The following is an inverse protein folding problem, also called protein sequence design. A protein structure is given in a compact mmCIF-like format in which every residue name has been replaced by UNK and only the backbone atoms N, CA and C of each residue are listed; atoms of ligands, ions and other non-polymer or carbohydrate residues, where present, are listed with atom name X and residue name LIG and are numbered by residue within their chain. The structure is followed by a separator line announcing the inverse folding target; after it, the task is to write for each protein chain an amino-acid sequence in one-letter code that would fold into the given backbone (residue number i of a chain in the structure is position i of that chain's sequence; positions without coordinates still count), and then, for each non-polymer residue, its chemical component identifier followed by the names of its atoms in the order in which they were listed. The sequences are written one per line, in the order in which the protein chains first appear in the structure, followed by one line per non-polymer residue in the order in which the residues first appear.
data_IF_118793358514
#
_entry.id   IF_118793358514
#
_cell.length_a   1.000
_cell.length_b   1.000
_cell.length_c   1.000
_cell.angle_alpha   90.00
_cell.angle_beta   90.00
_cell.angle_gamma   90.00
#
_symmetry.space_group_name_H-M   'P 1'
#
loop_
_entity.id
_entity.type
_entity.pdbx_description
1 polymer ?
#
# COMPACT_ATOMS: atom_id res chain seq x y z
N UNK A 1 -44.37 55.73 9.08
CA UNK A 1 -43.45 55.13 7.65
C UNK A 1 -45.17 54.54 7.52
N UNK A 2 -45.39 55.15 6.39
CA UNK A 2 -46.22 54.89 5.57
C UNK A 2 -45.71 53.85 4.49
N UNK A 3 -45.48 52.04 4.67
CA UNK A 3 -44.92 51.23 3.77
C UNK A 3 -46.47 50.93 2.60
N UNK A 4 -45.81 51.52 1.04
CA UNK A 4 -47.00 50.89 0.27
C UNK A 4 -47.34 49.44 0.17
N UNK A 5 -48.00 49.06 0.09
CA UNK A 5 -48.35 47.57 0.05
C UNK A 5 -46.96 46.82 -1.38
N UNK A 6 -46.97 47.47 -2.18
CA UNK A 6 -45.41 47.28 -3.08
C UNK A 6 -44.31 47.50 -2.57
N UNK A 7 -43.69 48.26 -1.30
CA UNK A 7 -42.74 48.60 -0.93
C UNK A 7 -42.26 47.60 0.32
N UNK A 8 -43.54 46.96 0.80
CA UNK A 8 -44.10 45.65 1.73
C UNK A 8 -43.25 44.62 1.04
N UNK A 9 -44.27 44.35 -0.10
CA UNK A 9 -43.97 42.90 -1.04
C UNK A 9 -42.23 42.77 -1.50
N UNK A 10 -41.68 43.89 -1.87
CA UNK A 10 -39.89 43.92 -1.81
C UNK A 10 -39.26 44.04 -1.05
N UNK A 11 -39.59 44.57 0.29
CA UNK A 11 -38.95 44.34 1.75
C UNK A 11 -39.03 43.04 1.61
N UNK A 12 -40.23 42.30 1.84
CA UNK A 12 -40.13 40.80 1.97
C UNK A 12 -39.75 39.75 1.41
N UNK A 13 -39.53 39.96 -0.20
CA UNK A 13 -39.22 39.41 -1.23
C UNK A 13 -37.57 39.36 -0.74
N UNK A 14 -36.81 40.84 -0.34
CA UNK A 14 -35.48 40.62 -0.10
C UNK A 14 -34.96 39.73 1.16
N UNK A 15 -35.77 40.08 2.53
CA UNK A 15 -35.46 39.17 3.68
C UNK A 15 -35.84 37.83 3.25
N UNK A 16 -36.93 36.97 2.84
CA UNK A 16 -36.58 35.79 2.41
C UNK A 16 -35.40 35.68 1.67
N UNK A 17 -35.52 36.26 0.19
CA UNK A 17 -34.09 35.96 -0.23
C UNK A 17 -32.60 36.29 0.65
N UNK A 18 -32.54 37.04 1.40
CA UNK A 18 -31.26 36.85 2.26
C UNK A 18 -31.63 35.69 3.67
N UNK A 19 -32.31 35.58 3.85
CA UNK A 19 -32.98 34.27 5.26
C UNK A 19 -32.42 32.76 4.36
N UNK A 20 -32.78 32.45 3.05
CA UNK A 20 -32.00 31.39 2.55
C UNK A 20 -30.73 30.83 2.06
N UNK A 21 -29.99 32.09 2.40
CA UNK A 21 -28.52 32.44 1.73
C UNK A 21 -27.42 30.78 2.58
N UNK A 22 -28.23 30.89 3.54
CA UNK A 22 -27.41 29.73 4.65
C UNK A 22 -26.14 30.51 5.83
N UNK A 23 -26.18 32.03 5.06
CA UNK A 23 -25.21 33.11 6.15
C UNK A 23 -25.47 33.32 7.25
N UNK A 24 -25.00 32.40 7.90
CA UNK A 24 -25.19 33.12 9.69
C UNK A 24 -24.37 34.57 9.94
N UNK A 25 -24.52 35.37 10.30
CA UNK A 25 -24.24 36.76 10.77
C UNK A 25 -24.01 36.71 12.05
N UNK A 26 -23.98 35.61 12.49
CA UNK A 26 -23.70 35.18 14.33
C UNK A 26 -21.91 35.28 14.26
N UNK A 27 -21.06 35.96 14.92
CA UNK A 27 -19.87 36.11 15.14
C UNK A 27 -19.29 34.11 15.25
N UNK A 28 -19.13 33.78 13.92
CA UNK A 28 -18.27 32.55 14.09
C UNK A 28 -16.52 32.87 14.95
N UNK A 29 -16.74 32.25 16.37
CA UNK A 29 -15.54 31.69 16.75
C UNK A 29 -14.57 30.69 15.80
N UNK A 30 -13.80 30.67 15.25
CA UNK A 30 -12.97 29.73 14.46
C UNK A 30 -11.71 29.30 15.55
N UNK A 31 -12.50 28.25 16.29
CA UNK A 31 -11.40 27.11 16.87
C UNK A 31 -10.84 26.60 16.44
N UNK A 32 -9.52 26.53 16.14
CA UNK A 32 -9.05 26.06 15.38
C UNK A 32 -8.85 24.09 16.37
N UNK A 33 -9.22 23.34 15.76
CA UNK A 33 -9.09 22.54 15.63
C UNK A 33 -7.87 21.75 16.19
N UNK A 34 -7.77 20.73 17.32
CA UNK A 34 -6.21 20.08 17.31
C UNK A 34 -6.00 19.06 16.21
N UNK A 35 -4.30 19.43 16.21
CA UNK A 35 -4.45 18.56 14.83
C UNK A 35 -4.46 16.67 15.42
N UNK A 36 -4.93 16.74 13.76
CA UNK A 36 -5.14 14.91 13.51
C UNK A 36 -3.72 14.11 14.52
N UNK A 37 -2.83 14.71 14.00
CA UNK A 37 -1.31 14.05 14.80
C UNK A 37 -0.85 13.65 16.28
N UNK A 38 -1.85 14.92 17.13
CA UNK A 38 -1.90 15.08 18.45
C UNK A 38 -1.85 13.71 19.18
N UNK A 39 -0.54 13.57 19.51
CA UNK A 39 -0.30 12.52 20.26
C UNK A 39 0.03 11.24 19.65
N UNK A 40 0.42 11.58 18.42
CA UNK A 40 0.91 10.16 17.49
C UNK A 40 2.20 9.73 17.80
N UNK A 41 2.57 8.65 17.82
CA UNK A 41 3.94 8.38 17.44
C UNK A 41 4.71 8.46 16.34
N UNK A 42 5.79 8.95 16.17
CA UNK A 42 6.36 9.19 14.99
C UNK A 42 7.15 8.04 14.49
N UNK A 43 7.69 7.75 13.49
CA UNK A 43 8.64 6.57 13.00
C UNK A 43 8.76 7.19 11.73
N UNK A 44 10.31 6.72 11.53
CA UNK A 44 10.53 7.22 9.85
C UNK A 44 10.65 6.00 8.87
N UNK A 45 10.19 6.24 7.89
CA UNK A 45 10.45 4.99 6.74
C UNK A 45 11.00 5.54 5.29
N UNK A 46 11.07 4.78 4.53
CA UNK A 46 11.40 5.09 2.58
C UNK A 46 10.27 4.83 2.01
N UNK A 47 9.63 5.74 1.11
CA UNK A 47 8.95 5.61 0.14
C UNK A 47 8.86 4.31 -0.56
N UNK A 48 8.49 3.65 -1.05
CA UNK A 48 8.46 1.96 -1.89
C UNK A 48 8.43 2.13 -3.05
N UNK A 49 8.14 3.94 -3.96
CA UNK A 49 7.22 3.87 -5.05
C UNK A 49 8.66 3.81 -6.46
N UNK A 50 9.21 4.37 -6.24
CA UNK A 50 10.25 4.94 -6.97
C UNK A 50 11.80 4.87 -6.39
N UNK A 51 12.70 4.91 -7.35
CA UNK A 51 14.50 4.94 -6.78
C UNK A 51 14.82 6.07 -5.66
N UNK A 52 13.98 7.35 -6.15
CA UNK A 52 14.38 8.59 -4.81
C UNK A 52 14.84 8.00 -3.72
N UNK A 53 14.22 7.66 -3.26
CA UNK A 53 14.02 6.63 -1.54
C UNK A 53 13.71 8.02 -0.24
N UNK A 54 12.95 8.67 -0.83
CA UNK A 54 12.40 9.98 -0.28
C UNK A 54 11.77 9.51 1.15
N UNK A 55 12.25 9.85 2.21
CA UNK A 55 12.52 9.91 3.09
C UNK A 55 10.26 10.45 4.07
N UNK A 56 10.00 9.63 4.54
CA UNK A 56 8.60 9.71 5.09
C UNK A 56 8.41 9.37 6.54
N UNK A 57 7.91 10.49 7.10
CA UNK A 57 7.18 10.24 8.74
C UNK A 57 6.13 10.01 8.60
N UNK A 58 6.24 8.81 9.45
CA UNK A 58 4.58 7.93 9.84
C UNK A 58 4.19 8.20 11.13
N UNK A 59 3.11 9.35 11.03
CA UNK A 59 2.22 9.56 12.62
C UNK A 59 1.08 7.95 12.90
N UNK A 60 1.37 7.30 14.07
CA UNK A 60 1.17 6.21 14.21
C UNK A 60 0.29 6.43 15.81
N UNK A 61 -1.04 5.86 15.70
CA UNK A 61 -1.79 5.52 17.02
C UNK A 61 -2.56 4.16 17.58
N UNK A 62 -2.34 4.13 18.41
CA UNK A 62 -3.30 2.95 18.84
C UNK A 62 -3.12 1.42 17.32
N UNK A 63 -1.59 1.33 17.12
CA UNK A 63 -1.25 0.17 16.16
C UNK A 63 -1.71 0.44 14.55
N UNK A 64 -2.47 1.60 14.32
CA UNK A 64 -3.61 2.25 13.36
C UNK A 64 -2.53 3.70 12.78
N UNK A 65 -2.29 3.24 11.60
CA UNK A 65 -1.11 4.90 10.83
C UNK A 65 -2.47 6.51 11.04
N UNK A 66 -2.11 7.39 10.95
CA UNK A 66 -3.06 8.03 11.40
C UNK A 66 -2.51 9.26 10.14
N UNK A 67 -1.48 9.75 9.93
CA UNK A 67 -0.56 10.63 8.58
C UNK A 67 0.75 10.09 8.37
N UNK A 68 0.90 10.64 6.60
CA UNK A 68 2.37 10.06 6.36
C UNK A 68 2.69 11.72 5.63
N UNK A 69 3.70 12.37 6.00
CA UNK A 69 4.19 13.18 5.70
C UNK A 69 5.73 13.19 5.06
N UNK A 70 6.44 13.81 4.39
CA UNK A 70 7.62 13.99 4.10
C UNK A 70 8.69 14.40 5.09
N UNK A 71 9.77 13.72 5.44
CA UNK A 71 11.14 14.01 6.50
C UNK A 71 11.25 15.42 6.12
N UNK A 72 11.31 16.43 6.74
CA UNK A 72 12.35 17.68 6.63
C UNK A 72 13.88 18.05 6.49
N UNK A 73 14.35 16.58 7.50
CA UNK A 73 15.59 16.55 7.76
C UNK A 73 16.01 15.35 6.56
N UNK A 74 15.62 14.76 5.82
CA UNK A 74 15.92 14.36 4.53
C UNK A 74 16.79 14.92 4.03
N UNK A 75 18.16 14.56 3.52
CA UNK A 75 19.03 15.42 2.26
C UNK A 75 18.30 15.25 0.96
N UNK A 76 17.51 13.90 0.70
CA UNK A 76 16.84 13.41 -0.19
C UNK A 76 15.64 14.47 -1.29
N UNK A 77 15.19 14.59 0.00
CA UNK A 77 13.80 15.34 0.05
C UNK A 77 13.03 16.73 0.45
N UNK A 78 13.52 16.62 1.63
CA UNK A 78 13.54 17.71 2.44
C UNK A 78 11.84 18.12 2.60
N UNK A 79 11.25 17.33 3.42
CA UNK A 79 9.67 17.60 3.38
C UNK A 79 8.99 17.44 2.10
N UNK A 80 9.06 17.19 0.84
CA UNK A 80 8.74 17.37 -0.56
C UNK A 80 8.33 15.31 -0.61
N UNK A 81 6.91 15.55 -0.95
CA UNK A 81 6.57 14.24 -1.64
C UNK A 81 5.67 14.70 -3.10
N UNK A 82 5.33 13.63 -4.08
CA UNK A 82 5.46 13.82 -4.62
C UNK A 82 3.54 12.96 -4.61
N UNK A 83 2.91 13.14 -5.68
CA UNK A 83 1.46 13.21 -5.72
C UNK A 83 1.40 11.43 -5.12
N UNK A 84 2.36 10.35 -5.82
CA UNK A 84 2.60 8.90 -5.16
C UNK A 84 3.26 8.73 -3.45
N UNK A 85 3.99 9.77 -3.30
CA UNK A 85 4.68 9.64 -1.87
C UNK A 85 3.64 10.04 -0.76
N UNK A 86 2.71 11.54 -1.03
CA UNK A 86 1.91 12.27 -0.70
C UNK A 86 0.77 11.21 0.33
N UNK A 87 0.44 10.09 -0.81
CA UNK A 87 -0.67 9.41 -0.87
C UNK A 87 -0.27 7.90 -0.39
N UNK A 88 0.84 7.40 0.51
CA UNK A 88 1.45 6.24 0.80
C UNK A 88 0.38 5.84 2.13
N UNK A 89 0.31 6.27 3.01
CA UNK A 89 -1.13 6.19 3.67
C UNK A 89 -1.82 5.64 3.36
N UNK A 90 -2.45 5.56 2.19
CA UNK A 90 -3.27 4.81 1.52
C UNK A 90 -2.85 3.24 1.70
N UNK A 91 -1.68 2.94 1.48
CA UNK A 91 -1.63 1.38 1.13
C UNK A 91 -1.91 0.62 2.73
N UNK A 92 -2.21 1.32 4.04
CA UNK A 92 -1.64 0.92 5.34
C UNK A 92 -3.51 0.74 5.49
N UNK A 93 -4.32 1.72 4.87
CA UNK A 93 -6.09 1.48 5.32
C UNK A 93 -6.56 1.44 4.42
N UNK A 94 -5.73 1.05 2.59
CA UNK A 94 -6.57 0.33 1.84
C UNK A 94 -7.96 -0.53 1.87
N UNK A 95 -8.86 -0.64 1.93
CA UNK A 95 -10.36 -2.05 2.15
C UNK A 95 -9.86 -2.90 0.78
N UNK A 96 -9.07 -2.80 0.05
CA UNK A 96 -8.44 -3.86 -1.14
C UNK A 96 -7.34 -4.48 -0.51
N UNK A 97 -6.70 -4.12 0.64
CA UNK A 97 -5.69 -4.44 1.07
C UNK A 97 -5.72 -6.28 1.95
N UNK A 98 -5.02 -7.29 1.14
CA UNK A 98 -5.22 -8.46 1.45
C UNK A 98 -4.83 -8.62 2.67
N UNK A 99 -5.63 -9.33 3.75
CA UNK A 99 -5.54 -9.79 5.14
C UNK A 99 -5.08 -11.01 5.25
N UNK A 100 -5.63 -11.58 4.54
CA UNK A 100 -5.64 -13.38 4.65
C UNK A 100 -4.70 -14.22 3.50
N UNK A 101 -4.46 -15.08 3.57
CA UNK A 101 -4.69 -15.87 2.30
C UNK A 101 -5.44 -16.29 1.22
N UNK A 102 -5.13 -16.68 -0.03
CA UNK A 102 -6.78 -17.11 -0.52
C UNK A 102 -6.36 -18.39 -1.68
N UNK A 103 -7.12 -19.15 -2.13
CA UNK A 103 -6.70 -19.69 -2.53
C UNK A 103 -7.62 -20.17 -3.48
N UNK A 104 -7.57 -20.83 -5.10
CA UNK A 104 -8.39 -20.67 -6.38
C UNK A 104 -8.18 -22.18 -6.34
N UNK A 105 -9.15 -23.25 -6.45
CA UNK A 105 -9.06 -24.09 -6.97
C UNK A 105 -8.73 -24.55 -8.43
N UNK A 106 -8.02 -25.85 -8.84
CA UNK A 106 -7.76 -25.90 -10.29
C UNK A 106 -9.06 -25.83 -11.07
N UNK A 107 -9.10 -25.07 -12.45
CA UNK A 107 -10.30 -24.82 -13.30
C UNK A 107 -11.42 -23.96 -12.61
N UNK A 108 -11.31 -23.60 -11.23
CA UNK A 108 -12.20 -22.26 -10.38
C UNK A 108 -12.01 -21.63 -10.63
N UNK A 109 -13.22 -20.36 -10.58
CA UNK A 109 -13.53 -19.17 -10.64
C UNK A 109 -13.23 -17.95 -9.64
N UNK A 110 -13.44 -19.24 -8.39
CA UNK A 110 -13.59 -18.09 -7.23
C UNK A 110 -12.37 -18.66 -5.99
N UNK A 111 -12.08 -17.45 -5.56
CA UNK A 111 -11.57 -17.58 -4.56
C UNK A 111 -11.33 -17.80 -3.15
N UNK A 112 -11.06 -18.20 -2.43
CA UNK A 112 -11.58 -18.92 -0.94
C UNK A 112 -10.65 -18.73 -0.06
N UNK A 113 -10.92 -17.60 1.31
CA UNK A 113 -9.75 -18.07 2.68
C UNK A 113 -9.61 -18.75 3.14
N UNK A 114 -7.84 -19.56 3.12
CA UNK A 114 -7.79 -20.69 3.71
C UNK A 114 -6.67 -20.10 5.13
N UNK A 115 -6.40 -20.80 6.02
CA UNK A 115 -5.78 -20.64 6.59
C UNK A 115 -4.15 -20.61 6.43
N UNK A 116 -3.40 -20.20 7.19
CA UNK A 116 -1.77 -19.66 6.77
C UNK A 116 -1.18 -21.03 6.60
N UNK A 117 -1.28 -22.02 7.88
CA UNK A 117 -0.93 -23.37 7.57
C UNK A 117 -1.09 -24.29 6.72
N UNK A 118 -2.54 -24.19 6.55
CA UNK A 118 -3.24 -25.02 5.01
C UNK A 118 -1.89 -24.49 3.67
N UNK A 119 -2.19 -23.31 3.56
CA UNK A 119 -1.42 -22.40 2.06
C UNK A 119 -0.65 -22.90 2.12
N UNK A 120 0.83 -22.71 3.63
CA UNK A 120 2.12 -23.33 3.07
C UNK A 120 2.04 -24.34 2.89
N UNK A 121 1.16 -25.34 3.84
CA UNK A 121 2.07 -27.09 3.77
C UNK A 121 1.33 -27.50 2.07
N UNK A 122 0.43 -26.81 1.30
CA UNK A 122 0.27 -26.76 0.09
C UNK A 122 1.07 -26.04 -1.08
N UNK A 123 1.56 -24.87 -0.53
CA UNK A 123 2.54 -24.59 -1.75
C UNK A 123 4.06 -25.28 -1.38
N UNK A 124 4.21 -26.12 -0.37
CA UNK A 124 5.51 -26.90 0.07
C UNK A 124 5.00 -28.08 -0.59
N UNK A 125 3.92 -28.61 -0.86
CA UNK A 125 3.43 -29.99 -1.74
C UNK A 125 3.49 -29.98 -3.29
N UNK A 126 3.46 -28.80 -3.59
CA UNK A 126 3.58 -28.31 -4.88
C UNK A 126 5.25 -27.85 -5.60
N UNK A 127 5.60 -27.34 -4.69
CA UNK A 127 7.27 -26.99 -4.81
C UNK A 127 7.96 -28.37 -4.74
N UNK A 128 7.75 -29.49 -3.78
CA UNK A 128 8.49 -30.13 -3.67
C UNK A 128 8.04 -31.44 -4.92
N UNK A 129 6.76 -31.24 -5.54
CA UNK A 129 6.39 -32.32 -6.40
C UNK A 129 6.90 -31.87 -7.77
N UNK A 130 7.16 -30.73 -7.71
CA UNK A 130 7.27 -29.85 -9.24
C UNK A 130 9.17 -30.19 -9.39
N UNK A 131 9.65 -29.78 -8.29
CA UNK A 131 11.45 -29.84 -8.25
C UNK A 131 11.88 -31.92 -8.22
N UNK A 132 10.64 -32.29 -7.66
CA UNK A 132 11.14 -34.00 -7.62
C UNK A 132 11.20 -34.18 -9.07
N UNK A 133 9.77 -33.67 -9.65
CA UNK A 133 10.00 -34.32 -11.21
C UNK A 133 10.99 -33.69 -11.68
N UNK A 134 11.25 -32.04 -12.05
CA UNK A 134 12.09 -31.49 -12.36
C UNK A 134 13.53 -31.34 -12.24
N UNK A 135 13.98 -31.68 -11.41
CA UNK A 135 15.80 -31.63 -10.65
C UNK A 135 16.48 -32.52 -11.64
N UNK A 136 17.64 -31.67 -11.89
CA UNK A 136 18.75 -32.34 -13.15
C UNK A 136 20.00 -32.52 -12.27
N UNK A 137 20.50 -33.38 -11.37
CA UNK A 137 21.89 -33.36 -10.90
C UNK A 137 22.95 -33.32 -12.25
N UNK A 138 22.89 -34.17 -12.87
CA UNK A 138 23.67 -33.65 -14.50
C UNK A 138 23.38 -33.08 -15.42
N UNK A 139 23.96 -32.10 -16.65
CA UNK A 139 23.36 -31.68 -17.84
C UNK A 139 24.40 -33.58 -19.04
N UNK A 140 23.66 -33.42 -20.34
CA UNK A 140 23.89 -33.87 -21.03
C UNK A 140 25.20 -34.39 -21.00
N UNK A 141 26.23 -33.18 -20.88
CA UNK A 141 28.20 -33.52 -21.22
C UNK A 141 28.07 -34.58 -19.72
N UNK A 142 27.26 -34.84 -19.07
CA UNK A 142 27.24 -35.40 -17.92
C UNK A 142 28.31 -34.27 -16.21
N UNK A 143 28.12 -33.57 -16.81
CA UNK A 143 28.39 -32.40 -15.74
C UNK A 143 27.56 -32.18 -14.52
N UNK A 144 27.73 -32.00 -13.37
CA UNK A 144 26.99 -31.79 -12.07
C UNK A 144 25.79 -30.00 -12.50
N UNK A 145 25.74 -29.68 -12.42
CA UNK A 145 24.06 -28.69 -12.71
C UNK A 145 23.52 -28.54 -11.06
N UNK A 146 22.67 -29.30 -10.76
CA UNK A 146 21.90 -29.08 -9.40
C UNK A 146 20.96 -28.18 -9.93
N UNK A 147 20.35 -28.38 -10.73
CA UNK A 147 19.18 -27.54 -10.85
C UNK A 147 18.01 -27.75 -11.23
N UNK A 148 16.96 -27.02 -11.13
CA UNK A 148 15.59 -27.30 -11.71
C UNK A 148 14.55 -26.58 -12.71
N UNK A 149 14.38 -26.86 -14.03
CA UNK A 149 13.66 -26.00 -14.75
C UNK A 149 12.14 -26.15 -14.62
N UNK A 150 11.42 -26.81 -13.78
CA UNK A 150 9.75 -27.17 -13.24
C UNK A 150 9.23 -25.87 -12.43
N UNK A 151 10.25 -25.31 -12.09
CA UNK A 151 9.63 -24.17 -11.26
C UNK A 151 10.26 -22.49 -11.59
N UNK A 152 9.70 -21.69 -11.64
CA UNK A 152 10.23 -20.14 -12.11
C UNK A 152 9.54 -18.97 -10.91
N UNK A 153 10.20 -18.66 -10.92
CA UNK A 153 9.96 -16.90 -9.62
C UNK A 153 10.09 -15.85 -10.62
N UNK A 154 9.27 -14.81 -10.03
CA UNK A 154 9.23 -13.52 -10.81
C UNK A 154 9.43 -13.16 -9.58
N UNK A 155 10.31 -12.08 -8.94
CA UNK A 155 10.13 -11.18 -7.52
C UNK A 155 9.71 -9.76 -7.53
N UNK A 156 9.91 -9.01 -7.10
CA UNK A 156 9.71 -7.96 -6.58
C UNK A 156 10.70 -6.79 -6.24
N UNK A 157 11.21 -5.91 -7.21
CA UNK A 157 12.08 -4.37 -6.85
C UNK A 157 11.97 -3.77 -5.60
N UNK A 158 10.81 -4.01 -4.96
CA UNK A 158 9.79 -3.82 -3.70
C UNK A 158 10.33 -4.32 -2.27
N UNK A 159 11.15 -5.55 -2.70
CA UNK A 159 11.56 -6.06 -0.93
C UNK A 159 12.92 -5.34 -0.71
N UNK A 160 12.62 -5.31 0.47
CA UNK A 160 14.16 -5.07 1.65
C UNK A 160 15.29 -5.92 0.74
N UNK A 161 16.35 -5.31 1.04
CA UNK A 161 17.71 -5.95 0.97
C UNK A 161 17.66 -7.47 1.65
N UNK A 162 17.38 -7.26 3.24
CA UNK A 162 17.29 -8.96 3.81
C UNK A 162 15.93 -9.78 3.59
N UNK A 163 14.73 -9.22 3.01
CA UNK A 163 14.16 -10.16 2.42
C UNK A 163 14.84 -10.79 0.85
N UNK A 164 15.44 -9.53 -0.14
CA UNK A 164 15.70 -10.08 -1.52
C UNK A 164 16.85 -11.41 -0.67
N UNK A 165 17.51 -11.07 0.02
CA UNK A 165 19.40 -11.74 0.38
C UNK A 165 18.28 -13.48 0.85
N UNK A 166 17.61 -13.20 2.07
CA UNK A 166 16.46 -14.31 1.90
C UNK A 166 15.86 -14.93 1.09
N UNK A 167 15.52 -14.79 0.36
CA UNK A 167 14.65 -15.37 -1.17
C UNK A 167 15.91 -15.41 -1.73
N UNK A 168 16.55 -15.29 -2.42
CA UNK A 168 17.94 -15.74 -3.35
C UNK A 168 18.16 -16.98 -2.90
N UNK A 169 18.41 -17.04 -1.50
CA UNK A 169 19.19 -18.29 -0.81
C UNK A 169 17.85 -19.52 -0.67
N UNK A 170 16.81 -19.06 -0.82
CA UNK A 170 15.47 -19.75 -0.66
C UNK A 170 15.52 -20.54 -2.29
N UNK A 171 15.70 -19.59 -3.20
CA UNK A 171 15.19 -19.91 -4.72
C UNK A 171 16.39 -21.41 -5.17
N UNK A 172 17.59 -20.57 -4.95
CA UNK A 172 19.16 -21.22 -5.25
C UNK A 172 19.24 -22.55 -4.54
N UNK A 173 18.53 -21.99 -2.73
CA UNK A 173 18.82 -23.67 -2.54
C UNK A 173 18.11 -24.81 -2.95
N UNK A 174 16.95 -24.58 -3.43
CA UNK A 174 15.75 -25.40 -4.42
C UNK A 174 16.17 -25.47 -5.70
N UNK A 175 17.20 -24.89 -6.22
CA UNK A 175 18.29 -25.58 -7.22
C UNK A 175 17.18 -24.50 -8.67
N UNK A 176 16.88 -23.45 -8.62
CA UNK A 176 15.83 -23.01 -9.13
C UNK A 176 16.79 -21.96 -10.20
N UNK A 177 17.08 -22.21 -11.38
CA UNK A 177 17.44 -21.02 -12.98
C UNK A 177 16.89 -19.88 -13.09
N UNK A 178 15.46 -20.50 -13.09
CA UNK A 178 14.61 -19.57 -13.54
C UNK A 178 14.20 -17.91 -12.63
N UNK A 179 15.00 -17.22 -11.83
CA UNK A 179 14.86 -16.17 -11.06
C UNK A 179 15.09 -14.97 -11.88
N UNK A 180 13.78 -14.30 -12.05
CA UNK A 180 13.46 -12.91 -12.63
C UNK A 180 12.92 -11.70 -11.68
N UNK A 181 13.54 -10.60 -11.80
CA UNK A 181 12.55 -9.62 -11.35
C UNK A 181 12.42 -8.54 -12.45
N UNK A 182 12.14 -6.67 -11.84
CA UNK A 182 11.63 -5.78 -12.44
C UNK A 182 13.13 -5.85 -13.90
N UNK A 183 14.19 -5.92 -13.47
CA UNK A 183 15.24 -5.36 -14.55
C UNK A 183 15.43 -6.47 -15.16
N UNK A 184 14.62 -7.14 -15.48
CA UNK A 184 14.48 -8.41 -16.73
C UNK A 184 14.42 -6.99 -18.22
N UNK A 185 13.31 -6.46 -17.94
CA UNK A 185 12.42 -5.39 -18.88
C UNK A 185 13.34 -4.06 -18.79
#
# INVERSE_FOLDING_TARGET
MDVSRRGFLKLSGAVLATSGIGISLKPVSAHAQPLKIKYTKETTTICPYCSVGCSIIVSTRNGKVINTEGDPDSPINKGSLCSKGGSIYQMAVNENRLSKPLYREPFGTAWKEVEWEWALDKIAENIKKSRDAGFKVTNEKGETVNRTEGIASVGSAAMDLEECYTYQKFLRGLGLVYIEHQARI
#
